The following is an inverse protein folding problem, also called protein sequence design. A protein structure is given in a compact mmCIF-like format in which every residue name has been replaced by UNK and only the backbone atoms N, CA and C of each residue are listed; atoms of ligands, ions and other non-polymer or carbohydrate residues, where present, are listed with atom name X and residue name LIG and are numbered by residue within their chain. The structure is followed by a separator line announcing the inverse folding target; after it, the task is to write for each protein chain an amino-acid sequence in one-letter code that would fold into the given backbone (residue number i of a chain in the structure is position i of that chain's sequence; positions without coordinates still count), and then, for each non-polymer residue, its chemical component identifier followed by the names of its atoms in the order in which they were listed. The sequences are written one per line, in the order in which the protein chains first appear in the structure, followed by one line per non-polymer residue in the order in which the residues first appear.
data_IF_832476271280
#
_entry.id   IF_832476271280
#
_cell.length_a   1.000
_cell.length_b   1.000
_cell.length_c   1.000
_cell.angle_alpha   90.00
_cell.angle_beta   90.00
_cell.angle_gamma   90.00
#
_symmetry.space_group_name_H-M   'P 1'
#
loop_
_entity.id
_entity.type
_entity.pdbx_description
1 polymer ?
#
# COMPACT_ATOMS: atom_id res chain seq x y z
N UNK A 1 -10.63 -7.77 9.07
CA UNK A 1 -9.76 -6.31 8.38
C UNK A 1 -9.76 -5.69 9.33
N UNK A 2 -8.27 -4.56 9.75
CA UNK A 2 -8.17 -3.66 10.43
C UNK A 2 -7.83 -2.43 9.52
N UNK A 3 -8.56 -1.67 9.24
CA UNK A 3 -8.16 -0.09 8.68
C UNK A 3 -7.42 0.90 8.98
N UNK A 4 -6.37 1.29 9.03
CA UNK A 4 -5.64 2.12 9.51
C UNK A 4 -5.66 3.70 8.33
N UNK A 5 -6.07 4.38 8.96
CA UNK A 5 -5.93 5.96 8.13
C UNK A 5 -4.91 6.82 8.87
N UNK A 6 -3.53 6.84 7.63
CA UNK A 6 -2.95 7.82 7.98
C UNK A 6 -2.89 8.60 7.36
N UNK A 7 -3.39 10.10 7.22
CA UNK A 7 -3.17 11.47 6.94
C UNK A 7 -1.98 11.51 6.66
N UNK A 8 -0.88 11.96 6.09
CA UNK A 8 -0.01 12.88 5.85
C UNK A 8 0.66 13.40 4.75
N UNK A 9 1.19 15.01 4.82
CA UNK A 9 1.57 15.13 4.30
C UNK A 9 1.19 16.43 2.82
N UNK A 10 0.75 17.46 3.93
CA UNK A 10 0.50 18.39 3.40
C UNK A 10 1.36 19.86 3.54
N UNK A 11 2.74 19.97 2.66
CA UNK A 11 3.39 20.93 2.55
C UNK A 11 4.46 20.52 3.08
N UNK A 12 5.88 20.99 2.84
CA UNK A 12 7.40 20.08 2.44
C UNK A 12 8.18 19.66 3.67
N UNK A 13 7.48 19.72 5.02
CA UNK A 13 8.34 19.29 6.22
C UNK A 13 8.15 17.48 6.16
N UNK A 14 7.33 17.02 5.44
CA UNK A 14 6.96 15.45 5.92
C UNK A 14 7.20 14.51 4.88
N UNK A 15 7.73 14.31 4.01
CA UNK A 15 8.40 13.25 2.96
C UNK A 15 8.56 12.38 3.70
N UNK A 16 10.00 12.50 4.65
CA UNK A 16 10.55 11.55 5.25
C UNK A 16 9.95 10.70 6.26
N UNK A 17 8.79 11.55 6.62
CA UNK A 17 7.66 10.96 7.74
C UNK A 17 7.01 9.64 6.91
N UNK A 18 6.78 9.87 5.64
CA UNK A 18 5.65 9.21 5.00
C UNK A 18 5.87 7.30 4.81
N UNK A 19 7.51 7.70 4.70
CA UNK A 19 8.62 6.38 4.55
C UNK A 19 9.31 5.90 5.77
N UNK A 20 9.13 6.65 6.76
CA UNK A 20 9.54 6.60 8.28
C UNK A 20 8.25 5.62 8.72
N UNK A 21 6.99 6.32 8.54
CA UNK A 21 6.00 5.66 8.65
C UNK A 21 5.05 4.32 8.41
N UNK A 22 5.74 4.11 7.10
CA UNK A 22 5.96 2.72 6.29
C UNK A 22 6.47 1.58 6.51
N UNK A 23 7.89 2.61 6.82
CA UNK A 23 8.68 1.23 7.87
C UNK A 23 8.38 0.98 9.28
N UNK A 24 7.68 1.55 9.96
CA UNK A 24 7.31 1.44 10.96
C UNK A 24 5.85 0.72 11.13
N UNK A 25 4.99 0.86 10.45
CA UNK A 25 3.74 -0.04 9.97
C UNK A 25 4.26 -1.46 9.67
N UNK A 26 5.38 -1.45 8.86
CA UNK A 26 5.29 -2.89 7.99
C UNK A 26 6.23 -3.47 9.68
N UNK A 27 6.96 -3.04 10.31
CA UNK A 27 7.03 -3.69 11.33
C UNK A 27 6.22 -4.16 12.62
N UNK A 28 4.86 -2.92 12.98
CA UNK A 28 4.06 -3.21 13.57
C UNK A 28 3.55 -4.43 12.93
N UNK A 29 3.07 -4.97 11.93
CA UNK A 29 2.67 -6.11 10.80
C UNK A 29 3.29 -7.56 11.34
N UNK A 30 4.31 -7.10 11.08
CA UNK A 30 5.85 -8.15 11.26
C UNK A 30 5.71 -8.63 12.45
N UNK A 31 5.88 -8.04 13.81
CA UNK A 31 5.53 -8.42 15.43
C UNK A 31 4.43 -8.86 15.81
N UNK A 32 3.05 -8.10 15.37
CA UNK A 32 1.80 -8.91 15.53
C UNK A 32 1.71 -10.03 14.89
N UNK A 33 2.53 -10.62 13.69
CA UNK A 33 2.90 -11.68 13.51
C UNK A 33 0.99 -12.67 13.49
N UNK A 34 0.49 -11.78 13.12
CA UNK A 34 -1.17 -12.70 12.89
C UNK A 34 -1.71 -12.32 11.65
N UNK A 35 -0.96 -13.29 10.53
CA UNK A 35 -1.68 -13.61 8.95
C UNK A 35 -3.22 -13.88 9.00
N UNK A 36 -4.32 -14.20 10.49
CA UNK A 36 -5.69 -13.65 10.43
C UNK A 36 -6.47 -12.27 9.99
N UNK A 37 -4.97 -11.69 10.57
CA UNK A 37 -5.72 -9.95 10.70
C UNK A 37 -5.06 -9.00 9.24
N UNK A 38 -5.43 -8.96 8.64
CA UNK A 38 -5.46 -8.34 6.82
C UNK A 38 -5.41 -6.63 7.14
N UNK A 39 -4.57 -6.17 7.00
CA UNK A 39 -4.23 -4.44 7.57
C UNK A 39 -4.38 -3.80 5.79
N UNK A 40 -5.12 -2.61 6.05
CA UNK A 40 -4.94 -1.73 4.53
C UNK A 40 -4.75 -0.19 5.34
N UNK A 41 -3.62 0.07 4.87
CA UNK A 41 -2.80 0.97 5.18
C UNK A 41 -3.45 2.24 3.64
N UNK A 42 -3.76 3.83 4.16
CA UNK A 42 -4.28 4.64 3.66
C UNK A 42 -3.34 5.53 3.87
N UNK A 43 -2.20 6.41 2.70
CA UNK A 43 -1.78 7.46 2.57
C UNK A 43 -2.18 8.84 1.57
N UNK A 44 -2.44 9.10 2.22
CA UNK A 44 -2.55 11.03 1.32
C UNK A 44 -1.47 11.92 0.96
N UNK A 45 -0.73 12.11 0.16
CA UNK A 45 0.30 12.61 0.11
C UNK A 45 -0.10 13.80 -1.16
N UNK A 46 0.65 15.02 -1.31
CA UNK A 46 0.49 16.66 -1.91
C UNK A 46 1.67 16.20 -2.74
N UNK A 47 3.06 14.98 -2.88
CA UNK A 47 4.36 15.44 -2.88
C UNK A 47 4.40 14.25 -3.88
N UNK A 48 5.99 14.35 -4.53
CA UNK A 48 6.92 12.68 -4.73
C UNK A 48 7.42 12.26 -3.38
N UNK A 49 7.66 11.10 -3.75
CA UNK A 49 8.49 10.08 -2.79
C UNK A 49 9.83 10.32 -3.06
N UNK A 50 10.59 11.15 -1.67
CA UNK A 50 12.10 11.65 -1.88
C UNK A 50 13.39 10.17 -1.96
N UNK A 51 12.89 9.18 -1.34
CA UNK A 51 13.73 8.32 -0.73
C UNK A 51 13.06 6.80 -1.70
N UNK A 52 13.35 6.44 -3.02
CA UNK A 52 12.40 5.48 -3.94
C UNK A 52 13.62 4.06 -3.61
N UNK A 53 14.43 3.76 -4.00
CA UNK A 53 14.70 2.68 -3.24
C UNK A 53 14.57 2.40 -2.02
N UNK A 54 14.55 3.15 -0.73
CA UNK A 54 13.82 2.59 0.45
C UNK A 54 12.63 2.01 0.58
N UNK A 55 12.20 3.07 0.00
CA UNK A 55 10.24 2.98 -0.69
C UNK A 55 10.42 1.73 -1.10
N UNK A 56 10.97 1.43 -2.04
CA UNK A 56 10.80 -0.25 -2.54
C UNK A 56 11.20 -1.16 -1.68
N UNK A 57 12.34 -1.28 -0.93
CA UNK A 57 12.50 -1.99 0.21
C UNK A 57 11.59 -2.54 0.94
N UNK A 58 11.08 -1.51 1.50
CA UNK A 58 9.80 -1.48 2.36
C UNK A 58 8.59 -2.08 1.49
N UNK A 59 8.34 -1.73 -0.12
CA UNK A 59 7.48 -2.30 -0.39
C UNK A 59 7.39 -3.90 -0.61
N UNK A 60 8.73 -4.48 -0.85
CA UNK A 60 9.05 -5.81 -1.44
C UNK A 60 8.35 -6.58 -0.03
N UNK A 61 9.30 -6.05 0.94
CA UNK A 61 8.92 -6.61 2.54
C UNK A 61 7.77 -6.71 2.75
N UNK A 62 6.68 -5.47 2.71
CA UNK A 62 5.39 -5.33 3.11
C UNK A 62 4.90 -6.77 2.23
N UNK A 63 5.35 -7.33 1.17
CA UNK A 63 4.39 -8.35 -0.21
C UNK A 63 3.93 -9.26 0.30
N UNK A 64 5.44 -9.82 1.68
CA UNK A 64 4.89 -10.99 2.39
C UNK A 64 3.97 -11.14 3.68
N UNK A 65 3.96 -9.88 3.80
CA UNK A 65 2.81 -9.60 5.02
C UNK A 65 1.62 -9.78 4.51
N UNK A 66 0.15 -9.51 5.44
CA UNK A 66 -1.48 -9.21 5.18
C UNK A 66 -1.49 -8.26 5.13
N UNK A 67 -0.92 -7.71 3.96
CA UNK A 67 -0.89 -5.60 3.92
C UNK A 67 -1.41 -5.29 2.69
N UNK A 68 -2.19 -3.82 2.85
CA UNK A 68 -2.01 -3.41 1.16
C UNK A 68 -2.23 -1.91 1.42
N UNK A 69 -1.97 -1.22 0.80
CA UNK A 69 -1.69 0.40 0.70
C UNK A 69 -2.17 0.58 -0.21
N UNK A 70 -2.85 1.75 0.10
CA UNK A 70 -3.75 2.85 -0.77
C UNK A 70 -3.14 4.15 -0.71
N UNK A 71 -2.20 4.57 -1.70
CA UNK A 71 -1.98 5.99 -1.98
C UNK A 71 -3.18 6.95 -2.13
N UNK A 72 -3.04 8.16 -2.06
CA UNK A 72 -4.28 9.00 -2.52
C UNK A 72 -3.31 10.50 -2.64
N UNK A 73 -2.76 10.32 -4.02
CA UNK A 73 -2.28 12.17 -4.58
C UNK A 73 -3.32 13.03 -4.75
N UNK A 74 -3.14 13.68 -3.58
CA UNK A 74 -3.94 14.97 -3.57
C UNK A 74 -3.07 16.70 -4.19
N UNK A 75 -3.48 17.18 -5.36
CA UNK A 75 -3.14 18.24 -5.80
C UNK A 75 -2.54 18.26 -7.13
N UNK A 76 -1.32 18.53 -7.61
CA UNK A 76 -0.73 18.80 -9.29
C UNK A 76 -0.26 18.43 -9.01
N UNK A 77 1.12 17.75 -8.17
CA UNK A 77 2.02 17.47 -7.89
C UNK A 77 2.72 16.23 -9.09
N UNK A 78 3.68 15.96 -9.41
CA UNK A 78 3.91 14.91 -10.57
C UNK A 78 4.10 13.24 -9.50
N UNK A 79 3.23 12.63 -9.87
CA UNK A 79 3.01 11.41 -9.41
C UNK A 79 3.82 9.89 -10.43
N UNK A 80 4.37 10.34 -11.12
CA UNK A 80 4.96 9.68 -11.97
C UNK A 80 5.53 8.37 -11.50
N UNK A 81 6.08 8.49 -10.04
CA UNK A 81 7.10 7.61 -9.51
C UNK A 81 5.84 6.92 -8.48
N UNK A 82 4.61 7.18 -8.20
CA UNK A 82 3.78 6.71 -7.15
C UNK A 82 2.94 5.58 -8.44
N UNK A 83 2.83 6.11 -10.06
CA UNK A 83 1.93 5.14 -10.89
C UNK A 83 2.98 4.09 -11.61
N UNK A 84 4.23 4.17 -10.95
CA UNK A 84 5.14 2.78 -11.26
C UNK A 84 5.28 2.04 -9.85
N UNK A 85 4.94 2.13 -9.00
CA UNK A 85 4.75 2.10 -7.76
C UNK A 85 3.51 0.68 -7.73
N UNK A 86 2.48 1.16 -8.55
CA UNK A 86 1.52 0.55 -8.54
C UNK A 86 0.82 0.07 -10.21
N UNK A 87 2.40 -0.23 -10.22
CA UNK A 87 2.12 -1.15 -11.82
C UNK A 87 2.27 -2.82 -11.56
N UNK A 88 1.03 -2.98 -11.95
CA UNK A 88 0.70 -4.50 -12.38
C UNK A 88 1.39 -5.80 -12.88
N UNK A 89 2.10 -4.69 -13.44
CA UNK A 89 3.08 -5.43 -14.73
C UNK A 89 4.34 -5.65 -14.32
N UNK A 90 4.86 -4.68 -13.20
CA UNK A 90 6.14 -4.78 -13.05
C UNK A 90 6.56 -5.50 -11.23
N UNK A 91 7.19 -6.77 -11.30
CA UNK A 91 7.29 -7.09 -10.41
C UNK A 91 8.75 -6.04 -9.59
N UNK A 92 8.29 -5.41 -8.35
CA UNK A 92 9.55 -4.83 -7.89
C UNK A 92 10.33 -5.49 -7.18
N UNK A 93 11.85 -4.85 -7.08
CA UNK A 93 12.82 -5.34 -6.83
C UNK A 93 13.81 -4.74 -5.78
N UNK A 94 13.75 -5.05 -5.05
CA UNK A 94 14.59 -4.41 -3.30
C UNK A 94 16.30 -4.72 -3.70
N UNK A 95 17.21 -3.67 -2.91
CA UNK A 95 18.37 -3.32 -2.80
C UNK A 95 18.98 -5.03 -2.86
N UNK A 96 18.69 -5.75 -2.05
CA UNK A 96 18.78 -6.73 -1.95
C UNK A 96 18.93 -7.82 -2.81
N UNK A 97 18.30 -7.57 -4.22
CA UNK A 97 17.87 -8.27 -5.41
C UNK A 97 16.12 -9.32 -4.93
N UNK A 98 15.69 -9.47 -3.49
CA UNK A 98 14.46 -9.97 -3.72
C UNK A 98 13.05 -9.35 -4.61
N UNK A 99 12.60 -10.42 -4.94
CA UNK A 99 11.12 -9.48 -5.29
C UNK A 99 10.02 -9.96 -5.10
N UNK A 100 9.36 -9.03 -4.89
CA UNK A 100 7.76 -8.73 -4.37
C UNK A 100 6.97 -9.72 -5.11
N UNK A 101 6.46 -10.58 -4.25
CA UNK A 101 5.28 -11.87 -4.29
C UNK A 101 4.15 -11.40 -4.55
N UNK A 102 3.72 -10.62 -4.28
CA UNK A 102 2.56 -10.47 -5.01
C UNK A 102 2.75 -8.45 -5.16
N UNK A 103 1.57 -7.78 -5.85
CA UNK A 103 1.23 -6.39 -5.85
C UNK A 103 0.94 -5.98 -3.96
N UNK A 104 1.05 -5.30 -4.04
CA UNK A 104 0.33 -4.97 -2.68
C UNK A 104 -0.12 -3.05 -2.64
N UNK A 105 -0.15 -1.83 -3.63
CA UNK A 105 -0.02 -0.85 -3.85
C UNK A 105 -1.27 -0.56 -4.73
N UNK A 106 -2.16 0.46 -4.43
CA UNK A 106 -3.27 1.16 -5.08
C UNK A 106 -3.10 2.46 -5.08
N UNK A 107 -2.52 2.89 -6.47
CA UNK A 107 -2.29 4.56 -6.43
C UNK A 107 -3.53 5.41 -6.89
N UNK A 108 -4.03 6.10 -6.05
CA UNK A 108 -5.26 7.20 -7.33
C UNK A 108 -4.89 9.00 -7.26
N UNK A 109 -4.77 9.55 -7.94
CA UNK A 109 -4.89 10.41 -7.97
C UNK A 109 -6.06 11.29 -7.89
N UNK A 110 -6.22 11.75 -6.76
CA UNK A 110 -7.77 12.02 -6.68
C UNK A 110 -8.41 13.20 -7.33
N UNK A 111 -7.22 14.45 -8.02
CA UNK A 111 -8.13 15.33 -9.14
C UNK A 111 -8.74 14.50 -10.41
N UNK A 112 -8.40 13.77 -10.63
CA UNK A 112 -8.93 12.65 -11.35
C UNK A 112 -10.40 12.19 -11.30
N UNK A 113 -10.69 12.29 -10.23
CA UNK A 113 -12.03 11.55 -9.87
C UNK A 113 -12.92 13.01 -8.52
N UNK A 114 -12.33 13.98 -8.62
CA UNK A 114 -12.49 15.04 -7.69
C UNK A 114 -14.36 15.43 -7.65
N UNK A 115 -14.56 15.26 -8.83
CA UNK A 115 -15.92 15.39 -9.41
C UNK A 115 -17.19 14.55 -9.29
N UNK A 116 -16.32 13.05 -9.24
CA UNK A 116 -16.95 11.98 -9.02
C UNK A 116 -17.08 11.40 -7.48
N UNK A 117 -17.27 11.40 -6.63
CA UNK A 117 -16.84 10.78 -5.32
C UNK A 117 -17.12 8.49 -5.46
N UNK A 118 -18.26 8.89 -6.12
CA UNK A 118 -18.30 7.16 -5.94
C UNK A 118 -17.36 6.80 -6.84
N UNK A 119 -17.24 7.07 -8.08
CA UNK A 119 -16.08 6.60 -8.95
C UNK A 119 -14.76 6.53 -8.42
N UNK A 120 -14.35 7.53 -7.18
CA UNK A 120 -13.23 7.66 -6.80
C UNK A 120 -13.56 6.79 -5.37
N UNK A 121 -14.34 6.25 -4.80
CA UNK A 121 -14.19 5.19 -3.58
C UNK A 121 -14.33 4.03 -4.25
N UNK A 122 -14.44 3.60 -5.83
CA UNK A 122 -14.72 2.68 -6.90
C UNK A 122 -13.21 2.28 -6.98
N UNK A 123 -12.39 3.45 -7.80
CA UNK A 123 -10.83 3.47 -7.75
C UNK A 123 -10.07 3.20 -6.62
N UNK A 124 -10.98 3.59 -5.27
CA UNK A 124 -9.23 3.37 -4.04
C UNK A 124 -9.64 1.74 -3.39
N UNK A 125 -10.95 0.98 -3.57
CA UNK A 125 -10.83 -0.19 -3.37
C UNK A 125 -10.70 -1.46 -4.84
N UNK A 126 -10.13 -1.18 -5.71
CA UNK A 126 -10.82 -1.45 -6.92
C UNK A 126 -9.66 -2.97 -6.82
N UNK A 127 -8.39 -2.64 -6.22
CA UNK A 127 -7.43 -3.85 -6.10
C UNK A 127 -7.92 -4.73 -4.94
N UNK A 128 -7.78 -3.82 -3.89
CA UNK A 128 -8.30 -4.39 -2.29
C UNK A 128 -8.64 -5.67 -2.12
N UNK A 129 -9.54 -6.13 -3.11
CA UNK A 129 -10.39 -7.80 -2.86
C UNK A 129 -9.43 -8.65 -3.47
N UNK A 130 -8.45 -8.34 -4.63
CA UNK A 130 -7.83 -9.05 -5.18
C UNK A 130 -6.47 -9.49 -4.43
N UNK A 131 -6.02 -7.89 -3.78
CA UNK A 131 -4.93 -8.48 -3.08
C UNK A 131 -5.11 -9.29 -1.68
N UNK A 132 -6.00 -9.60 -0.67
CA UNK A 132 -6.43 -9.80 0.09
C UNK A 132 -6.91 -11.56 -0.43
N UNK A 133 -7.41 -11.83 -1.79
CA UNK A 133 -7.16 -13.37 -1.96
C UNK A 133 -6.16 -13.73 -2.40
N UNK A 134 -4.76 -13.04 -3.34
CA UNK A 134 -3.61 -13.56 -3.52
C UNK A 134 -2.79 -13.91 -1.94
N UNK A 135 -2.85 -12.84 -0.95
CA UNK A 135 -2.29 -13.26 0.10
C UNK A 135 -2.21 -14.65 0.73
N UNK A 136 -3.82 -14.55 0.88
CA UNK A 136 -4.45 -15.36 1.56
C UNK A 136 -4.04 -17.28 0.58
N UNK A 137 -4.40 -17.03 -0.50
CA UNK A 137 -3.98 -18.12 -1.43
C UNK A 137 -2.30 -18.18 -1.22
N UNK A 138 -1.51 -17.24 -0.81
CA UNK A 138 0.20 -17.79 -1.12
C UNK A 138 0.50 -18.24 0.09
N UNK A 139 -0.04 -18.11 1.36
CA UNK A 139 0.04 -18.81 2.51
C UNK A 139 -0.90 -20.06 2.95
N UNK A 140 -1.34 -20.50 1.97
CA UNK A 140 -2.22 -21.87 2.14
C UNK A 140 -3.58 -21.51 3.56
N UNK A 141 -3.44 -19.98 3.27
CA UNK A 141 -4.91 -20.07 4.30
C UNK A 141 -6.44 -19.96 3.86
N UNK A 142 -7.37 -20.29 4.23
CA UNK A 142 -8.65 -20.51 4.16
C UNK A 142 -9.34 -19.71 4.64
N UNK A 143 -9.82 -18.25 4.08
CA UNK A 143 -10.42 -17.14 4.74
C UNK A 143 -11.98 -17.89 5.48
N UNK A 144 -12.80 -18.40 4.69
CA UNK A 144 -13.80 -19.28 5.15
C UNK A 144 -13.48 -19.91 6.35
N UNK A 145 -12.19 -20.79 7.01
CA UNK A 145 -12.47 -21.01 8.02
C UNK A 145 -11.31 -20.29 9.03
N UNK A 146 -10.97 -18.89 8.68
CA UNK A 146 -10.56 -18.37 10.00
C UNK A 146 -11.80 -17.58 10.89
N UNK A 147 -13.00 -17.12 9.85
CA UNK A 147 -14.21 -16.74 10.22
C UNK A 147 -14.87 -17.61 11.95
N UNK A 148 -14.50 -18.73 12.03
CA UNK A 148 -15.16 -20.05 12.66
C UNK A 148 -14.35 -19.68 14.21
N UNK A 149 -13.03 -19.08 14.63
CA UNK A 149 -12.33 -19.56 15.59
C UNK A 149 -12.87 -18.11 16.36
#
# INVERSE_FOLDING_TARGET
MTLFITLLNIGNINRYITVKYLDFLIQEVKEENNLRKYQVLKLLTDGMIDDMDYTIDQLVEGSFLPLSIIIIGVGKADFSMMTELDSDEKTLVDSNKRKSVRDLVQFVPFLKYEANPEKLAQEVLAEIPRQIIQFYQQNDLDPMKISTQ
#
